data_IF_154501668531
#
_entry.id   IF_154501668531
#
_cell.length_a   1.000
_cell.length_b   1.000
_cell.length_c   1.000
_cell.angle_alpha   90.00
_cell.angle_beta   90.00
_cell.angle_gamma   90.00
#
_symmetry.space_group_name_H-M   'P 1'
#
loop_
_entity.id
_entity.type
_entity.pdbx_description
1 polymer ?
#
# COMPACT_ATOMS: atom_id res chain seq x y z
N UNK A 1 13.72 0.69 3.37
CA UNK A 1 12.37 1.55 3.65
C UNK A 1 12.32 3.15 3.91
N UNK A 2 12.50 3.39 4.98
CA UNK A 2 12.79 4.59 6.03
C UNK A 2 13.89 5.40 5.05
N UNK A 3 15.03 4.83 4.82
CA UNK A 3 16.32 5.43 4.33
C UNK A 3 15.89 5.58 2.48
N UNK A 4 15.47 5.04 1.85
CA UNK A 4 15.15 4.64 0.63
C UNK A 4 14.18 6.51 0.30
N UNK A 5 12.70 6.43 1.36
CA UNK A 5 12.42 7.41 0.98
C UNK A 5 12.70 8.95 1.45
N UNK A 6 13.44 8.61 2.71
CA UNK A 6 14.41 10.03 3.09
C UNK A 6 15.24 10.15 1.84
N UNK A 7 15.51 9.92 1.36
CA UNK A 7 16.65 9.75 0.19
C UNK A 7 16.35 10.11 -1.14
N UNK A 8 14.99 10.70 -1.01
CA UNK A 8 13.75 10.82 -2.24
C UNK A 8 13.59 9.82 -3.18
N UNK A 9 13.57 8.68 -2.74
CA UNK A 9 13.14 7.18 -3.39
C UNK A 9 11.79 7.27 -3.45
N UNK A 10 11.10 6.11 -4.51
CA UNK A 10 9.94 5.87 -4.62
C UNK A 10 9.52 4.93 -4.02
N UNK A 11 8.31 4.48 -3.10
CA UNK A 11 7.80 3.52 -2.53
C UNK A 11 6.71 2.66 -3.40
N UNK A 12 6.98 1.76 -3.61
CA UNK A 12 5.66 0.97 -4.76
C UNK A 12 5.27 -0.16 -4.02
N UNK A 13 4.11 -0.67 -3.75
CA UNK A 13 3.85 -1.65 -3.69
C UNK A 13 2.53 -2.31 -4.05
N UNK A 14 2.28 -3.78 -4.25
CA UNK A 14 0.80 -4.16 -5.01
C UNK A 14 0.50 -5.50 -4.32
N UNK A 15 -1.05 -5.59 -4.00
CA UNK A 15 -1.34 -6.71 -3.38
C UNK A 15 -1.23 -6.76 -1.96
N UNK A 16 -0.56 -8.14 -1.19
CA UNK A 16 -0.09 -7.79 0.23
C UNK A 16 1.40 -6.79 -0.12
N UNK A 17 1.87 -6.83 -0.80
CA UNK A 17 3.45 -5.85 -0.90
C UNK A 17 3.37 -5.01 -0.10
N UNK A 18 2.41 -3.81 0.66
CA UNK A 18 2.20 -3.27 1.38
C UNK A 18 2.39 -3.67 2.77
N UNK A 19 2.35 -4.57 3.43
CA UNK A 19 2.85 -5.76 4.40
C UNK A 19 4.17 -5.34 4.99
N UNK A 20 4.82 -5.10 3.92
CA UNK A 20 6.38 -4.13 4.03
C UNK A 20 6.26 -2.93 4.71
N UNK A 21 5.07 -2.29 4.77
CA UNK A 21 5.09 -0.65 5.27
C UNK A 21 4.83 -0.79 6.65
N UNK A 22 3.95 -2.01 7.12
CA UNK A 22 3.34 -2.23 8.57
C UNK A 22 4.72 -2.12 9.33
N UNK A 23 4.61 -0.72 10.34
CA UNK A 23 5.40 -0.86 11.53
C UNK A 23 6.87 0.05 11.21
N UNK A 24 6.55 0.26 9.43
CA UNK A 24 7.53 1.30 8.94
C UNK A 24 7.34 2.26 9.81
N UNK A 25 8.85 3.35 10.29
CA UNK A 25 8.72 4.64 10.89
C UNK A 25 9.52 5.19 10.17
N UNK A 26 9.18 6.64 10.05
CA UNK A 26 9.86 8.06 9.39
C UNK A 26 11.06 8.02 10.74
N UNK A 27 12.23 9.57 10.92
CA UNK A 27 13.06 10.01 11.03
C UNK A 27 12.87 10.46 12.63
N UNK A 28 11.40 10.99 12.25
CA UNK A 28 10.66 11.36 13.98
C UNK A 28 9.54 10.28 14.75
N UNK A 29 9.57 8.81 14.21
CA UNK A 29 9.19 8.05 15.05
C UNK A 29 7.48 7.88 14.57
N UNK A 30 7.00 8.81 13.82
CA UNK A 30 5.75 8.41 13.09
C UNK A 30 5.69 7.25 12.12
N UNK A 31 4.69 6.73 12.23
CA UNK A 31 4.26 5.38 11.19
C UNK A 31 4.60 6.08 9.60
N UNK A 32 5.08 5.47 9.07
CA UNK A 32 5.43 6.00 7.56
C UNK A 32 4.11 5.89 6.76
N UNK A 33 3.31 5.38 6.75
CA UNK A 33 1.82 5.78 6.05
C UNK A 33 1.21 6.21 6.73
N UNK A 34 1.43 6.98 7.96
CA UNK A 34 0.59 7.62 8.84
C UNK A 34 0.23 9.36 8.26
N UNK A 35 -1.31 9.09 7.80
CA UNK A 35 -1.90 10.68 7.42
C UNK A 35 -1.54 10.34 5.18
N UNK A 36 -1.17 9.13 4.95
CA UNK A 36 -0.96 9.14 3.28
C UNK A 36 -1.79 8.24 2.94
N UNK A 37 -2.25 8.65 1.68
CA UNK A 37 -3.15 7.92 0.67
C UNK A 37 -2.83 6.38 0.72
N UNK A 38 -3.46 5.50 0.81
CA UNK A 38 -2.44 4.04 0.52
C UNK A 38 -4.04 3.39 0.06
N UNK A 39 -3.36 2.18 -0.44
CA UNK A 39 -4.30 0.97 -0.67
C UNK A 39 -3.83 -0.30 -0.77
N UNK A 40 -4.03 -1.12 -0.52
CA UNK A 40 -3.42 -2.64 -0.63
C UNK A 40 -4.33 -4.24 -0.97
N UNK A 41 -4.50 -5.22 -0.72
CA UNK A 41 -5.65 -6.40 -0.85
C UNK A 41 -6.15 -6.03 0.41
N UNK A 42 -7.60 -6.09 -0.06
CA UNK A 42 -8.53 -5.52 0.93
C UNK A 42 -8.99 -6.50 1.72
N UNK A 43 -9.52 -6.02 3.06
CA UNK A 43 -10.21 -6.71 4.07
C UNK A 43 -11.53 -8.29 3.15
N UNK A 44 -12.19 -7.24 2.20
CA UNK A 44 -12.93 -8.20 1.39
C UNK A 44 -12.52 -8.96 0.58
N UNK A 45 -11.54 -9.16 -0.17
CA UNK A 45 -11.09 -9.58 -0.77
C UNK A 45 -9.93 -11.15 0.03
N UNK A 46 -9.43 -10.56 1.06
CA UNK A 46 -8.78 -11.59 1.87
C UNK A 46 -10.17 -12.36 2.30
N UNK A 47 -11.16 -11.89 3.23
CA UNK A 47 -12.09 -12.77 3.25
C UNK A 47 -12.93 -13.42 2.41
N UNK A 48 -12.80 -13.60 1.22
CA UNK A 48 -13.41 -14.25 -0.09
C UNK A 48 -12.37 -15.26 -0.60
N UNK A 49 -11.19 -15.51 0.18
CA UNK A 49 -9.69 -16.77 0.14
C UNK A 49 -10.55 -17.34 1.47
N UNK A 50 -10.03 -18.98 1.07
CA UNK A 50 -10.33 -19.79 2.09
C UNK A 50 -9.37 -19.51 3.03
N UNK A 51 -7.98 -18.78 3.15
CA UNK A 51 -6.67 -18.68 4.21
C UNK A 51 -7.18 -17.16 5.02
N UNK A 52 -8.32 -16.41 4.42
CA UNK A 52 -7.81 -15.55 5.98
C UNK A 52 -7.75 -15.50 7.13
N UNK A 53 -8.52 -16.75 8.06
CA UNK A 53 -8.09 -16.97 9.15
C UNK A 53 -6.54 -17.72 9.51
N UNK A 54 -5.38 -18.00 8.62
CA UNK A 54 -4.47 -17.71 8.39
C UNK A 54 -3.65 -16.82 8.69
N UNK A 55 -3.91 -15.52 8.13
CA UNK A 55 -3.26 -13.91 8.21
C UNK A 55 -2.87 -13.93 9.76
N UNK A 56 -1.79 -13.53 10.01
CA UNK A 56 -1.42 -12.72 11.31
C UNK A 56 -2.09 -11.53 11.43
N UNK A 57 -3.06 -10.72 10.35
CA UNK A 57 -3.46 -9.78 10.69
C UNK A 57 -4.08 -9.37 9.02
N UNK A 58 -5.47 -8.74 9.68
CA UNK A 58 -5.55 -8.38 8.32
C UNK A 58 -5.34 -6.83 7.52
N UNK A 59 -4.32 -6.77 6.60
CA UNK A 59 -3.31 -6.00 5.89
C UNK A 59 -3.70 -4.23 5.78
N UNK A 60 -5.41 -4.37 5.15
CA UNK A 60 -5.99 -3.22 5.19
C UNK A 60 -6.16 -2.31 6.48
N UNK A 61 -7.16 -3.49 7.69
CA UNK A 61 -7.20 -2.92 8.62
C UNK A 61 -5.66 -2.21 9.58
N UNK A 62 -4.98 -2.83 9.40
CA UNK A 62 -3.62 -2.73 10.02
C UNK A 62 -2.71 -1.46 9.83
N UNK A 63 -2.62 -1.50 8.30
CA UNK A 63 -2.27 -0.18 7.76
C UNK A 63 -3.31 1.53 8.27
N UNK A 64 -4.58 0.91 8.12
CA UNK A 64 -5.66 1.95 8.81
C UNK A 64 -4.79 2.42 10.78
N UNK A 65 -5.20 1.07 11.51
CA UNK A 65 -4.72 1.64 12.52
C UNK A 65 -3.32 2.37 12.51
N UNK A 66 -2.29 2.09 11.89
CA UNK A 66 -1.47 2.86 11.55
C UNK A 66 -1.34 4.08 11.31
N UNK A 67 -3.08 5.01 10.77
CA UNK A 67 -2.97 6.19 10.93
C UNK A 67 -3.44 6.41 9.32
N UNK A 68 -3.07 5.10 8.28
CA UNK A 68 -3.28 5.44 6.69
C UNK A 68 -4.35 5.69 6.22
N UNK A 69 -4.61 6.49 5.15
CA UNK A 69 -5.96 6.77 4.83
C UNK A 69 -6.10 5.78 3.56
N UNK A 70 -7.21 5.02 3.78
CA UNK A 70 -7.05 4.35 2.71
C UNK A 70 -8.08 4.60 2.06
N UNK A 71 -7.67 3.83 0.17
CA UNK A 71 -8.75 4.13 -0.84
C UNK A 71 -8.95 2.86 -1.39
N UNK A 72 -9.99 2.43 -1.70
CA UNK A 72 -10.23 1.03 -2.58
C UNK A 72 -11.30 1.10 -3.81
N UNK A 73 -11.36 0.10 -4.39
CA UNK A 73 -12.43 0.09 -5.50
C UNK A 73 -12.77 -1.32 -5.30
N UNK A 74 -13.84 -1.68 -6.06
CA UNK A 74 -14.72 -3.37 -5.26
C UNK A 74 -13.86 -3.89 -5.83
N UNK A 75 -14.26 -5.47 -5.32
CA UNK A 75 -13.65 -6.50 -5.31
C UNK A 75 -13.41 -6.98 -6.86
N UNK A 76 -11.43 -7.15 -6.62
CA UNK A 76 -10.93 -7.47 -7.68
C UNK A 76 -11.31 -6.70 -8.73
N UNK A 77 -11.53 -5.58 -8.54
CA UNK A 77 -11.09 -4.58 -9.56
C UNK A 77 -10.05 -3.67 -9.18
N UNK A 78 -9.51 -2.85 -10.44
CA UNK A 78 -7.89 -2.41 -10.61
C UNK A 78 -8.15 -1.31 -9.34
N UNK A 79 -7.12 -0.76 -8.50
CA UNK A 79 -7.03 0.72 -7.51
C UNK A 79 -5.76 1.12 -7.69
N UNK A 80 -5.38 2.15 -7.91
CA UNK A 80 -4.44 2.99 -7.95
C UNK A 80 -4.62 4.34 -6.75
N UNK A 81 -3.69 4.55 -5.68
CA UNK A 81 -3.07 5.22 -4.82
C UNK A 81 -1.93 5.65 -4.81
N UNK A 82 -1.79 7.05 -5.11
CA UNK A 82 -0.72 7.90 -4.73
C UNK A 82 -0.51 9.02 -4.15
N UNK A 83 0.25 8.77 -3.17
CA UNK A 83 0.42 9.93 -2.15
C UNK A 83 2.10 10.11 -2.56
N UNK A 84 2.24 11.69 -2.88
CA UNK A 84 4.11 11.91 -3.17
C UNK A 84 4.64 10.88 -4.01
N UNK A 85 5.68 10.07 -3.09
CA UNK A 85 6.24 8.88 -3.65
C UNK A 85 6.01 7.70 -2.97
N UNK A 86 5.16 7.71 -2.16
CA UNK A 86 3.90 6.10 -1.98
C UNK A 86 3.08 5.96 -2.85
N UNK A 87 3.57 4.59 -3.89
CA UNK A 87 2.62 3.95 -4.75
C UNK A 87 1.58 2.85 -4.37
N UNK A 88 0.96 2.85 -4.14
CA UNK A 88 0.18 1.43 -3.64
C UNK A 88 -1.01 0.92 -5.09
N UNK A 89 -0.99 -0.37 -4.97
CA UNK A 89 -2.50 -0.80 -5.81
C UNK A 89 -2.95 -1.92 -5.26
N UNK A 90 -3.88 -2.46 -5.35
CA UNK A 90 -4.90 -3.87 -4.68
C UNK A 90 -4.89 -4.70 -4.81
N UNK A 91 -4.78 -5.16 -6.14
CA UNK A 91 -4.80 -6.95 -6.05
C UNK A 91 -3.58 -6.93 -8.16
N UNK A 92 -3.61 -8.01 -8.51
CA UNK A 92 -3.45 -8.10 -9.40
C UNK A 92 -3.27 -7.38 -10.78
N UNK A 93 -4.66 -7.07 -10.81
CA UNK A 93 -5.10 -5.86 -11.78
C UNK A 93 -4.83 -4.77 -11.91
N UNK A 94 -4.10 -4.16 -10.64
CA UNK A 94 -3.43 -3.04 -10.03
C UNK A 94 -1.88 -2.78 -11.21
N UNK A 95 -1.73 -4.02 -11.41
CA UNK A 95 -0.22 -4.25 -11.34
C UNK A 95 0.56 -3.09 -12.50
N UNK A 96 -0.38 -2.70 -13.50
CA UNK A 96 -0.23 -2.18 -15.32
C UNK A 96 -0.59 -0.54 -14.60
N UNK A 97 -0.99 -0.35 -13.50
CA UNK A 97 -1.70 1.26 -13.00
C UNK A 97 -0.07 1.65 -11.98
N UNK A 98 0.09 0.37 -10.90
CA UNK A 98 1.40 0.63 -10.48
C UNK A 98 2.30 1.00 -11.21
N UNK A 99 2.73 0.08 -12.57
CA UNK A 99 3.94 0.55 -12.68
C UNK A 99 3.91 2.03 -13.81
N UNK A 100 2.76 2.22 -14.37
CA UNK A 100 2.18 3.44 -15.01
C UNK A 100 2.77 4.57 -14.32
N UNK A 101 2.58 4.49 -13.09
CA UNK A 101 2.72 6.01 -11.66
C UNK A 101 3.95 5.51 -11.43
N UNK A 102 5.08 4.51 -11.24
CA UNK A 102 6.27 4.41 -10.39
C UNK A 102 7.31 5.26 -12.16
N UNK A 103 6.75 4.68 -13.29
CA UNK A 103 7.04 5.37 -14.84
C UNK A 103 7.17 7.07 -14.87
N UNK A 104 5.54 6.88 -14.48
CA UNK A 104 5.53 8.67 -14.72
C UNK A 104 6.77 9.98 -13.57
N UNK A 105 6.88 8.53 -12.12
CA UNK A 105 7.37 9.62 -11.30
C UNK A 105 8.79 9.76 -11.91
N UNK A 106 9.62 8.41 -12.36
CA UNK A 106 10.99 8.41 -12.66
C UNK A 106 11.23 9.28 -13.86
N UNK A 107 9.94 9.29 -14.58
CA UNK A 107 10.73 10.14 -16.17
C UNK A 107 10.35 11.61 -15.65
N UNK A 108 10.38 12.55 -14.87
CA UNK A 108 10.57 13.81 -14.26
C UNK A 108 11.59 14.18 -14.03
#
# INVERSE_FOLDING_TARGET
MSKTYAEGGILAAVCHGPAAFVGAKDKNGNFLVSGKRINSFTNAEEKATPHYQDMPFLLESKLIEQGAIFESSGLREPHLAVDERVITGQNPESIELVTGAIHALLSR
#
